data_IF_805711660625
#
_entry.id   IF_805711660625
#
_cell.length_a   1.000
_cell.length_b   1.000
_cell.length_c   1.000
_cell.angle_alpha   90.00
_cell.angle_beta   90.00
_cell.angle_gamma   90.00
#
_symmetry.space_group_name_H-M   'P 1'
#
loop_
_entity.id
_entity.type
_entity.pdbx_description
1 polymer ?
#
# COMPACT_ATOMS: atom_id res chain seq x y z
N UNK A 1 -47.89 -64.81 3.59
CA UNK A 1 -47.76 -63.33 3.21
C UNK A 1 -47.25 -62.54 4.10
N UNK A 2 -45.82 -62.70 4.65
CA UNK A 2 -44.38 -62.11 3.94
C UNK A 2 -44.76 -60.56 3.66
N UNK A 3 -43.81 -60.19 4.69
CA UNK A 3 -43.38 -58.98 4.82
C UNK A 3 -42.87 -57.97 3.68
N UNK A 4 -42.76 -57.06 3.39
CA UNK A 4 -41.88 -56.04 4.52
C UNK A 4 -41.99 -54.48 4.42
N UNK A 5 -41.96 -53.92 5.25
CA UNK A 5 -41.22 -52.73 5.94
C UNK A 5 -40.16 -51.96 4.83
N UNK A 6 -40.43 -50.80 4.43
CA UNK A 6 -39.14 -50.24 3.92
C UNK A 6 -38.22 -49.62 4.86
N UNK A 7 -37.38 -49.90 5.79
CA UNK A 7 -36.33 -49.34 6.09
C UNK A 7 -36.27 -48.00 5.42
N UNK A 8 -36.03 -47.34 6.18
CA UNK A 8 -34.62 -45.91 5.28
C UNK A 8 -33.91 -45.75 6.29
N UNK A 9 -33.14 -46.26 6.42
CA UNK A 9 -31.53 -45.76 7.00
C UNK A 9 -31.43 -44.73 6.36
N UNK A 10 -30.97 -43.56 6.86
CA UNK A 10 -30.30 -42.43 6.38
C UNK A 10 -29.06 -42.04 7.83
N UNK A 11 -28.20 -42.78 7.85
CA UNK A 11 -27.07 -42.78 8.84
C UNK A 11 -26.24 -41.63 8.96
N UNK A 12 -25.71 -41.30 9.16
CA UNK A 12 -24.41 -39.91 9.88
C UNK A 12 -24.73 -38.43 8.81
N UNK A 13 -23.71 -37.68 9.78
CA UNK A 13 -23.14 -37.32 10.52
C UNK A 13 -23.09 -36.28 11.98
N UNK A 14 -22.86 -36.56 12.42
CA UNK A 14 -22.88 -35.57 13.89
C UNK A 14 -21.71 -34.60 13.95
N UNK A 15 -22.18 -33.02 13.48
CA UNK A 15 -21.24 -32.24 13.35
C UNK A 15 -21.90 -31.13 14.41
N UNK A 16 -22.21 -30.97 15.75
CA UNK A 16 -22.51 -29.93 16.43
C UNK A 16 -21.32 -28.84 16.08
N UNK A 17 -21.58 -27.88 15.67
CA UNK A 17 -20.84 -26.97 15.19
C UNK A 17 -20.82 -25.54 16.51
N UNK A 18 -20.97 -26.47 17.75
CA UNK A 18 -20.60 -25.15 19.05
C UNK A 18 -19.63 -24.42 18.67
N UNK A 19 -20.13 -22.92 18.13
CA UNK A 19 -20.08 -21.69 18.05
C UNK A 19 -19.81 -21.16 19.47
N UNK A 20 -18.92 -21.40 20.06
CA UNK A 20 -18.29 -20.81 21.47
C UNK A 20 -18.48 -19.60 21.19
N UNK A 21 -19.41 -18.74 21.71
CA UNK A 21 -19.87 -17.27 21.66
C UNK A 21 -18.49 -17.10 23.31
N UNK A 22 -17.51 -17.31 22.95
CA UNK A 22 -16.10 -16.52 23.72
C UNK A 22 -16.83 -14.69 23.40
N UNK A 23 -17.22 -13.96 24.05
CA UNK A 23 -17.37 -12.42 24.68
C UNK A 23 -16.18 -11.86 23.40
N UNK A 24 -16.18 -11.13 22.16
CA UNK A 24 -15.28 -10.74 22.15
C UNK A 24 -14.90 -9.42 22.99
N UNK A 25 -13.76 -10.02 22.98
CA UNK A 25 -13.11 -7.99 23.38
C UNK A 25 -13.59 -7.04 22.88
N UNK A 26 -13.80 -5.85 22.87
CA UNK A 26 -14.47 -4.72 22.36
C UNK A 26 -12.82 -4.58 21.54
N UNK A 27 -13.08 -4.94 20.38
CA UNK A 27 -11.83 -4.01 19.69
C UNK A 27 -11.46 -5.35 18.23
N UNK A 28 -11.65 -6.47 18.05
CA UNK A 28 -10.98 -7.58 17.51
C UNK A 28 -12.15 -8.19 16.53
N UNK A 29 -12.24 -7.96 15.34
CA UNK A 29 -13.24 -8.73 14.33
C UNK A 29 -11.99 -9.37 13.22
N UNK A 30 -12.38 -10.74 13.61
CA UNK A 30 -11.96 -11.86 12.58
C UNK A 30 -13.03 -12.24 11.46
N UNK A 31 -12.80 -11.96 10.20
CA UNK A 31 -14.16 -12.15 8.84
C UNK A 31 -12.96 -13.59 8.25
N UNK A 32 -13.60 -14.54 7.80
CA UNK A 32 -12.71 -15.16 7.24
C UNK A 32 -13.93 -16.02 6.28
N UNK A 33 -13.71 -15.09 4.83
CA UNK A 33 -14.74 -15.73 3.41
C UNK A 33 -13.95 -16.51 2.91
N UNK A 34 -14.58 -17.88 2.28
CA UNK A 34 -14.05 -18.94 1.65
C UNK A 34 -15.05 -19.10 0.60
N UNK A 35 -15.01 -18.45 -0.48
CA UNK A 35 -15.68 -19.52 -1.98
C UNK A 35 -14.86 -19.20 -3.17
N UNK A 36 -15.13 -20.27 -4.38
CA UNK A 36 -14.22 -20.14 -5.85
C UNK A 36 -14.45 -19.18 -6.32
N UNK A 37 -15.80 -18.04 -6.12
CA UNK A 37 -16.25 -16.92 -6.04
C UNK A 37 -16.06 -15.79 -5.87
N UNK A 38 -14.96 -14.66 -5.79
CA UNK A 38 -14.38 -13.66 -4.69
C UNK A 38 -15.35 -13.39 -3.23
N UNK A 39 -14.78 -13.41 -2.73
CA UNK A 39 -15.36 -12.91 -1.11
C UNK A 39 -15.24 -11.39 -1.18
N UNK A 40 -16.48 -10.93 -1.05
CA UNK A 40 -16.63 -9.41 -0.70
C UNK A 40 -16.69 -9.14 0.22
N UNK A 41 -15.90 -8.11 0.82
CA UNK A 41 -15.78 -7.28 2.68
C UNK A 41 -15.85 -6.32 2.62
N UNK A 42 -17.08 -5.53 3.42
CA UNK A 42 -17.34 -4.35 3.70
C UNK A 42 -17.53 -3.91 5.27
N UNK A 43 -15.86 -3.12 5.26
CA UNK A 43 -15.71 -2.99 6.98
C UNK A 43 -15.79 -1.25 7.35
N UNK A 44 -17.04 -0.92 8.06
CA UNK A 44 -16.95 0.42 8.57
C UNK A 44 -17.08 0.49 9.79
N UNK A 45 -15.48 0.84 10.80
CA UNK A 45 -15.39 0.58 11.87
C UNK A 45 -15.09 1.68 12.67
N UNK A 46 -16.02 2.37 13.58
CA UNK A 46 -14.79 3.13 14.66
C UNK A 46 -14.21 2.63 16.05
N UNK A 47 -12.90 2.73 16.21
CA UNK A 47 -12.39 2.06 17.08
C UNK A 47 -11.45 2.96 17.97
N UNK A 48 -11.17 3.66 19.27
CA UNK A 48 -9.85 3.88 19.91
C UNK A 48 -8.77 3.08 19.82
N UNK A 49 -8.74 1.81 19.89
CA UNK A 49 -8.11 0.73 19.60
C UNK A 49 -7.98 -0.68 19.39
N UNK A 50 -7.48 -1.72 18.77
CA UNK A 50 -7.61 -2.82 18.49
C UNK A 50 -7.14 -3.36 17.51
N UNK A 51 -7.30 -4.83 17.51
CA UNK A 51 -6.54 -5.85 16.65
C UNK A 51 -7.54 -6.40 15.18
N UNK A 52 -7.47 -5.69 14.09
CA UNK A 52 -8.41 -6.24 13.13
C UNK A 52 -7.38 -6.97 12.15
N UNK A 53 -8.07 -8.23 11.77
CA UNK A 53 -7.44 -9.12 10.65
C UNK A 53 -7.95 -9.73 9.97
N UNK A 54 -7.48 -9.34 8.45
CA UNK A 54 -8.76 -9.38 7.31
C UNK A 54 -7.40 -10.32 6.86
N UNK A 55 -8.34 -11.71 6.21
CA UNK A 55 -7.69 -13.03 5.17
C UNK A 55 -8.52 -13.01 4.36
N UNK A 56 -8.55 -13.24 3.23
CA UNK A 56 -9.26 -13.16 2.22
C UNK A 56 -8.70 -14.58 1.09
N UNK A 57 -8.62 -15.64 0.92
CA UNK A 57 -7.94 -16.56 0.36
C UNK A 57 -9.11 -16.93 -1.11
N UNK A 58 -8.14 -16.43 -2.25
CA UNK A 58 -9.59 -16.87 -3.48
C UNK A 58 -8.95 -16.14 -4.69
N UNK A 59 -9.44 -16.25 -5.68
CA UNK A 59 -9.22 -15.22 -7.58
C UNK A 59 -10.75 -14.38 -6.47
N UNK A 60 -10.42 -13.05 -7.25
CA UNK A 60 -11.26 -11.81 -7.32
C UNK A 60 -12.02 -11.47 -6.08
N UNK A 61 -11.57 -11.93 -5.06
CA UNK A 61 -11.79 -11.27 -3.72
C UNK A 61 -11.59 -9.48 -3.47
N UNK A 62 -12.57 -9.16 -2.71
CA UNK A 62 -13.03 -7.98 -2.64
C UNK A 62 -13.00 -7.00 -1.39
N UNK A 63 -12.54 -6.11 -0.95
CA UNK A 63 -12.55 -5.15 0.17
C UNK A 63 -12.86 -3.92 -0.35
N UNK A 64 -14.42 -3.40 0.21
CA UNK A 64 -14.97 -2.42 -0.38
C UNK A 64 -15.01 -2.07 -1.37
N UNK A 65 -14.94 -0.78 -1.83
CA UNK A 65 -15.44 -0.11 -3.07
C UNK A 65 -15.12 1.36 -3.57
N UNK A 66 -14.71 1.36 -5.06
CA UNK A 66 -14.62 3.04 -4.95
C UNK A 66 -15.97 3.49 -4.47
N UNK A 67 -16.60 3.66 -4.86
CA UNK A 67 -17.98 4.13 -4.95
C UNK A 67 -17.86 4.13 -3.11
N UNK A 68 -17.96 3.09 -2.40
CA UNK A 68 -18.23 2.99 -0.83
C UNK A 68 -16.92 2.34 -0.09
N UNK A 69 -15.54 3.11 0.03
CA UNK A 69 -14.33 2.69 0.58
C UNK A 69 -14.97 1.71 1.81
N UNK A 70 -14.20 0.68 2.64
CA UNK A 70 -14.45 0.42 3.19
C UNK A 70 -13.28 0.96 4.26
N UNK A 71 -13.52 1.29 5.34
CA UNK A 71 -12.56 2.10 6.42
C UNK A 71 -12.74 1.82 7.86
N UNK A 72 -11.48 1.91 8.45
CA UNK A 72 -11.32 2.09 10.24
C UNK A 72 -10.95 3.67 10.54
N UNK A 73 -11.93 3.94 11.26
CA UNK A 73 -11.18 5.45 12.10
C UNK A 73 -10.98 5.37 13.46
N UNK A 74 -9.88 6.12 13.93
CA UNK A 74 -9.56 6.54 15.02
C UNK A 74 -7.85 5.51 15.53
N UNK A 75 -7.55 5.54 16.34
CA UNK A 75 -6.11 5.52 16.83
C UNK A 75 -5.75 4.29 17.62
N UNK A 76 -4.44 3.92 17.96
CA UNK A 76 -3.89 2.66 18.16
C UNK A 76 -4.38 1.25 17.83
N UNK A 77 -4.54 1.34 16.31
CA UNK A 77 -4.96 0.23 15.63
C UNK A 77 -4.08 -0.50 15.26
N UNK A 78 -3.79 -2.14 15.37
CA UNK A 78 -3.19 -2.99 15.03
C UNK A 78 -4.39 -3.15 13.18
N UNK A 79 -3.37 -3.68 12.38
CA UNK A 79 -4.23 -3.95 11.46
C UNK A 79 -3.54 -4.79 10.89
N UNK A 80 -4.07 -5.67 10.33
CA UNK A 80 -3.38 -7.18 9.35
C UNK A 80 -4.00 -7.35 7.92
N UNK A 81 -4.14 -6.87 6.60
CA UNK A 81 -4.73 -6.93 5.73
C UNK A 81 -3.85 -8.45 4.66
N UNK A 82 -4.39 -9.46 4.64
CA UNK A 82 -4.25 -10.42 3.39
C UNK A 82 -4.93 -10.77 2.03
N UNK A 83 -4.63 -10.99 1.14
CA UNK A 83 -5.33 -10.77 0.16
C UNK A 83 -4.57 -11.98 -0.65
N UNK A 84 -4.69 -13.40 -0.85
CA UNK A 84 -4.10 -14.61 -1.50
C UNK A 84 -4.97 -15.19 -2.88
N UNK A 85 -4.68 -14.94 -3.76
CA UNK A 85 -4.99 -15.52 -5.42
C UNK A 85 -4.80 -14.30 -6.38
N UNK A 86 -5.37 -14.43 -7.28
CA UNK A 86 -5.57 -13.50 -8.30
C UNK A 86 -6.98 -12.32 -8.52
N UNK A 87 -6.40 -11.21 -8.96
CA UNK A 87 -7.00 -10.72 -9.53
C UNK A 87 -8.07 -10.38 -8.11
N UNK A 88 -7.58 -10.40 -6.98
CA UNK A 88 -8.12 -9.16 -5.58
C UNK A 88 -8.26 -7.89 -5.63
N UNK A 89 -9.13 -7.12 -5.29
CA UNK A 89 -9.14 -5.98 -4.87
C UNK A 89 -9.30 -5.36 -3.81
N UNK A 90 -8.77 -4.25 -3.42
CA UNK A 90 -9.33 -3.59 -2.30
C UNK A 90 -9.25 -2.09 -1.90
N UNK A 91 -10.36 -1.20 -2.15
CA UNK A 91 -10.23 0.09 -1.82
C UNK A 91 -10.80 0.65 -0.37
N UNK A 92 -9.71 0.87 0.49
CA UNK A 92 -9.77 1.20 2.31
C UNK A 92 -9.06 2.65 2.95
N UNK A 93 -9.69 3.24 3.42
CA UNK A 93 -9.62 4.44 4.40
C UNK A 93 -9.25 4.19 5.54
N UNK A 94 -7.84 4.53 6.20
CA UNK A 94 -7.50 4.20 7.67
C UNK A 94 -7.55 5.74 8.10
N UNK A 95 -8.74 6.53 8.98
CA UNK A 95 -8.75 7.47 9.13
C UNK A 95 -8.78 8.08 10.58
N UNK A 96 -7.97 9.34 10.59
CA UNK A 96 -7.25 9.68 11.79
C UNK A 96 -6.86 8.65 12.82
N UNK A 97 -5.77 8.17 12.57
CA UNK A 97 -5.23 6.97 12.79
C UNK A 97 -3.81 7.83 13.32
N UNK A 98 -3.38 7.73 14.71
CA UNK A 98 -2.45 8.04 15.52
C UNK A 98 -2.09 6.52 15.88
N UNK A 99 -0.19 5.68 15.27
CA UNK A 99 0.10 5.14 16.10
C UNK A 99 -0.61 3.57 15.36
N UNK A 100 -0.85 3.81 13.74
CA UNK A 100 -1.18 2.56 13.40
C UNK A 100 0.53 1.63 13.77
N UNK A 101 -0.12 0.21 13.31
CA UNK A 101 0.71 -0.92 13.16
C UNK A 101 -0.28 -1.35 11.60
N UNK A 102 0.47 -1.15 10.47
CA UNK A 102 -0.29 -1.68 9.63
C UNK A 102 0.31 -2.84 8.93
N UNK A 103 0.24 -4.44 8.64
CA UNK A 103 0.91 -5.51 7.92
C UNK A 103 -0.02 -5.65 7.05
N UNK A 104 0.52 -5.55 5.60
CA UNK A 104 -0.26 -5.90 3.96
C UNK A 104 0.40 -6.81 3.38
N UNK A 105 -0.55 -8.13 2.84
CA UNK A 105 0.50 -8.98 1.96
C UNK A 105 -0.56 -8.95 0.97
N UNK A 106 0.04 -8.95 -0.18
CA UNK A 106 -0.83 -9.32 -1.40
C UNK A 106 0.09 -9.96 -2.41
N UNK A 107 -0.62 -11.39 -2.55
CA UNK A 107 0.00 -12.65 -3.34
C UNK A 107 -0.87 -13.14 -4.70
N UNK A 108 -0.42 -13.09 -5.40
CA UNK A 108 -0.95 -13.54 -6.88
C UNK A 108 -1.12 -12.64 -7.80
N UNK A 109 -1.37 -12.84 -9.25
CA UNK A 109 -1.32 -11.71 -10.14
C UNK A 109 -1.98 -10.77 -10.28
N UNK A 110 -2.34 -9.43 -11.36
CA UNK A 110 -3.53 -8.62 -11.33
C UNK A 110 -4.22 -8.10 -10.12
N UNK A 111 -3.67 -8.34 -8.61
CA UNK A 111 -4.14 -7.39 -7.44
C UNK A 111 -4.22 -6.29 -7.66
N UNK A 112 -5.22 -5.19 -7.19
CA UNK A 112 -5.09 -3.88 -7.05
C UNK A 112 -5.44 -3.21 -5.99
N UNK A 113 -4.60 -2.51 -5.20
CA UNK A 113 -4.68 -2.31 -4.05
C UNK A 113 -4.81 -1.21 -3.69
N UNK A 114 -5.78 -0.16 -3.50
CA UNK A 114 -6.50 1.39 -3.13
C UNK A 114 -6.13 1.39 -1.82
N UNK A 115 -5.11 2.32 -1.10
CA UNK A 115 -4.83 2.41 0.17
C UNK A 115 -5.15 3.59 0.46
N UNK A 116 -6.37 4.40 1.54
CA UNK A 116 -6.14 5.67 1.80
C UNK A 116 -5.72 5.71 3.32
N UNK A 117 -5.32 6.82 3.50
CA UNK A 117 -4.54 7.03 5.06
C UNK A 117 -4.28 8.36 5.40
N UNK A 118 -5.18 8.63 6.77
CA UNK A 118 -5.29 9.98 7.15
C UNK A 118 -4.62 9.83 8.89
N UNK A 119 -3.62 10.34 9.33
CA UNK A 119 -2.99 10.28 10.54
C UNK A 119 -1.43 10.35 10.36
N UNK A 120 -1.14 10.39 11.61
CA UNK A 120 0.63 10.38 11.85
C UNK A 120 1.22 9.48 12.71
N UNK A 121 2.66 9.43 12.47
CA UNK A 121 3.22 8.07 13.49
C UNK A 121 2.64 6.67 13.14
N UNK A 122 2.48 6.62 12.34
CA UNK A 122 2.09 5.16 11.70
C UNK A 122 3.44 4.46 10.78
N UNK A 123 3.63 3.16 11.26
CA UNK A 123 4.36 1.95 11.12
C UNK A 123 3.48 1.22 9.79
N UNK A 124 4.23 1.46 8.71
CA UNK A 124 3.20 0.18 7.58
C UNK A 124 4.16 -0.74 7.20
N UNK A 125 3.84 -1.81 6.84
CA UNK A 125 4.37 -2.84 5.81
C UNK A 125 3.64 -3.35 5.38
N UNK A 126 4.46 -3.44 3.89
CA UNK A 126 3.79 -3.74 2.36
C UNK A 126 4.47 -4.88 2.07
N UNK A 127 3.63 -6.09 1.55
CA UNK A 127 4.13 -7.02 0.80
C UNK A 127 3.89 -7.22 -0.43
N UNK A 128 3.65 -7.49 -1.50
CA UNK A 128 3.16 -7.86 -3.11
C UNK A 128 4.08 -8.36 -3.72
N UNK A 129 3.68 -9.79 -4.01
CA UNK A 129 4.20 -11.05 -4.63
C UNK A 129 3.32 -11.43 -5.54
N UNK A 130 3.96 -11.49 -6.91
CA UNK A 130 3.25 -11.81 -8.44
C UNK A 130 3.43 -11.04 -8.84
N UNK A 131 2.72 -10.99 -10.14
CA UNK A 131 2.87 -10.15 -11.49
C UNK A 131 1.81 -9.00 -11.44
N UNK A 132 1.97 -8.01 -12.51
CA UNK A 132 0.77 -7.20 -12.52
C UNK A 132 0.08 -6.40 -11.32
N UNK A 133 0.73 -6.68 -10.14
CA UNK A 133 -0.05 -6.13 -9.19
C UNK A 133 0.34 -4.50 -8.74
N UNK A 134 -0.93 -3.71 -8.82
CA UNK A 134 -0.90 -2.40 -8.28
C UNK A 134 -1.10 -2.30 -6.67
N UNK A 135 -0.29 -1.24 -6.31
CA UNK A 135 -0.11 -1.16 -4.99
C UNK A 135 -1.12 0.67 -4.55
N UNK A 136 -1.60 1.40 -4.19
CA UNK A 136 -1.65 3.08 -4.28
C UNK A 136 -1.96 3.34 -2.85
N UNK A 137 -1.21 3.97 -2.52
CA UNK A 137 -0.97 4.73 -1.41
C UNK A 137 -1.23 6.16 -1.39
N UNK A 138 -2.28 6.96 -1.49
CA UNK A 138 -2.37 8.28 -2.15
C UNK A 138 -3.99 9.04 -1.90
N UNK A 139 -3.12 10.18 -1.80
CA UNK A 139 -4.10 11.51 -1.42
C UNK A 139 -4.21 11.96 -2.90
N UNK A 140 -3.62 11.97 -3.47
CA UNK A 140 -3.20 12.59 -5.25
C UNK A 140 -3.49 12.33 -5.98
N UNK A 141 -4.04 13.20 -7.00
CA UNK A 141 -4.46 12.95 -7.94
C UNK A 141 -3.73 12.79 -9.46
N UNK A 142 -2.19 13.65 -9.24
CA UNK A 142 -1.32 14.21 -9.99
C UNK A 142 -0.58 13.12 -10.14
N UNK A 143 -0.15 12.14 -8.89
CA UNK A 143 0.74 11.24 -8.87
C UNK A 143 0.14 10.22 -10.36
N UNK A 144 -0.84 10.02 -10.27
CA UNK A 144 -2.40 9.72 -11.20
C UNK A 144 -2.09 10.16 -12.73
N UNK A 145 -1.54 9.36 -13.80
CA UNK A 145 -1.72 8.79 -14.86
C UNK A 145 -2.69 7.90 -15.24
N UNK A 146 -4.06 7.99 -14.94
CA UNK A 146 -4.88 7.01 -15.53
C UNK A 146 -6.27 7.59 -15.67
N UNK A 147 -6.76 9.12 -15.63
CA UNK A 147 -8.18 9.06 -15.85
C UNK A 147 -8.84 10.26 -14.47
N UNK A 148 -8.05 11.03 -13.61
CA UNK A 148 -8.90 11.62 -12.90
C UNK A 148 -9.81 11.32 -11.51
N UNK A 149 -9.59 9.77 -10.87
CA UNK A 149 -10.23 9.95 -9.83
C UNK A 149 -9.83 9.91 -8.08
N UNK A 150 -9.66 11.13 -7.86
CA UNK A 150 -9.67 11.64 -6.04
C UNK A 150 -9.60 13.05 -5.72
N UNK A 151 -10.62 13.48 -5.88
CA UNK A 151 -10.08 14.91 -5.21
C UNK A 151 -10.48 15.22 -3.82
N UNK A 152 -10.59 13.84 -3.06
CA UNK A 152 -11.41 13.98 -1.67
C UNK A 152 -10.32 14.41 -0.88
N UNK A 153 -10.02 15.95 0.00
CA UNK A 153 -9.38 16.59 0.53
C UNK A 153 -8.83 15.34 1.94
N UNK A 154 -9.84 14.85 2.32
CA UNK A 154 -10.07 14.29 3.94
C UNK A 154 -8.95 13.10 3.88
N UNK A 155 -8.08 12.72 3.11
CA UNK A 155 -7.85 11.04 2.86
C UNK A 155 -5.72 11.41 2.82
N UNK A 156 -5.51 12.25 3.02
CA UNK A 156 -4.35 12.67 2.64
C UNK A 156 -2.95 12.91 3.92
N UNK A 157 -3.11 12.67 5.08
CA UNK A 157 -2.00 13.75 5.78
C UNK A 157 -1.28 12.79 6.83
N UNK A 158 -0.94 11.86 5.91
CA UNK A 158 0.76 10.99 6.44
C UNK A 158 1.43 11.67 6.86
N UNK A 159 1.95 11.89 8.41
CA UNK A 159 2.99 12.59 8.92
C UNK A 159 3.40 11.37 9.71
N UNK A 160 4.76 11.93 9.68
CA UNK A 160 5.82 11.04 10.53
C UNK A 160 5.87 9.18 10.68
N UNK A 161 5.69 9.10 9.67
CA UNK A 161 5.47 7.62 9.49
C UNK A 161 6.45 6.81 8.61
N UNK A 162 6.73 5.61 8.86
CA UNK A 162 7.76 4.65 8.15
C UNK A 162 6.54 3.89 7.45
N UNK A 163 6.71 3.33 6.06
CA UNK A 163 6.77 2.61 5.45
C UNK A 163 7.68 1.95 4.53
N UNK A 164 7.78 0.50 4.63
CA UNK A 164 8.47 -0.35 4.12
C UNK A 164 7.50 -1.55 3.34
N UNK A 165 8.03 -0.72 1.47
CA UNK A 165 7.04 -1.96 0.93
C UNK A 165 8.20 -2.95 -0.02
N UNK A 166 7.82 -4.12 -0.05
CA UNK A 166 8.64 -5.16 -0.68
C UNK A 166 7.78 -5.82 -1.68
N UNK A 167 8.74 -5.92 -3.10
CA UNK A 167 7.59 -5.49 -4.07
C UNK A 167 8.35 -7.10 -5.30
N UNK A 168 7.87 -8.44 -5.34
CA UNK A 168 8.89 -9.64 -5.67
C UNK A 168 7.91 -9.53 -6.98
N UNK A 169 8.75 -9.71 -8.08
CA UNK A 169 8.03 -10.21 -9.66
C UNK A 169 7.88 -9.30 -10.72
N UNK A 170 7.34 -8.99 -11.99
CA UNK A 170 7.07 -7.92 -13.03
C UNK A 170 6.20 -7.42 -12.97
N UNK A 171 6.29 -6.32 -13.47
CA UNK A 171 5.69 -5.62 -14.02
C UNK A 171 4.44 -4.77 -12.55
N UNK A 172 4.85 -5.05 -12.00
CA UNK A 172 4.37 -4.28 -11.04
C UNK A 172 4.23 -3.29 -10.33
N UNK A 173 2.91 -2.08 -10.41
CA UNK A 173 3.28 -0.72 -10.02
C UNK A 173 3.08 -0.60 -8.86
N UNK A 174 3.88 0.58 -8.15
CA UNK A 174 3.63 0.93 -6.71
C UNK A 174 3.76 2.81 -6.86
N UNK A 175 2.72 3.27 -6.09
CA UNK A 175 2.46 4.25 -6.16
C UNK A 175 2.20 4.97 -4.68
N UNK A 176 2.77 6.18 -4.42
CA UNK A 176 2.49 6.59 -3.21
C UNK A 176 2.65 8.20 -3.34
N UNK A 177 1.45 9.14 -2.68
CA UNK A 177 2.12 10.40 -2.83
C UNK A 177 1.32 11.04 -1.01
N UNK A 178 1.86 12.37 -0.92
CA UNK A 178 1.31 12.72 0.19
C UNK A 178 1.14 14.48 0.13
N UNK A 179 0.38 15.25 0.56
CA UNK A 179 0.69 16.64 -0.24
C UNK A 179 1.60 17.63 1.48
N UNK A 180 0.71 16.93 2.34
CA UNK A 180 0.97 17.68 4.05
C UNK A 180 2.11 16.52 4.63
N UNK A 181 3.06 15.64 3.70
CA UNK A 181 3.92 14.93 4.80
C UNK A 181 5.00 15.53 5.52
N UNK A 182 5.21 15.27 6.56
CA UNK A 182 6.19 15.83 7.73
C UNK A 182 6.54 14.43 7.87
N UNK A 183 8.21 14.65 8.19
CA UNK A 183 9.23 13.30 8.57
C UNK A 183 9.03 11.57 8.07
N UNK A 184 8.25 12.00 6.61
CA UNK A 184 8.31 10.20 6.08
C UNK A 184 9.50 9.90 5.84
N UNK A 185 9.34 8.45 6.10
CA UNK A 185 10.48 7.39 5.79
C UNK A 185 9.98 6.46 5.00
N UNK A 186 10.53 6.26 3.73
CA UNK A 186 9.80 5.35 2.75
C UNK A 186 11.20 4.13 2.72
N UNK A 187 10.69 3.47 2.64
CA UNK A 187 11.80 1.67 2.29
C UNK A 187 11.12 1.57 1.06
N UNK A 188 11.95 0.89 0.45
CA UNK A 188 11.72 0.17 -1.19
C UNK A 188 12.18 -1.16 -1.31
N UNK A 189 12.25 -2.55 -1.01
CA UNK A 189 12.80 -3.67 -1.98
C UNK A 189 11.97 -4.19 -2.83
N UNK A 190 12.51 -4.15 -4.23
CA UNK A 190 12.14 -4.48 -5.30
C UNK A 190 12.72 -5.81 -6.19
N UNK A 191 12.00 -6.98 -6.15
CA UNK A 191 12.98 -7.89 -7.03
C UNK A 191 12.30 -8.35 -8.23
N UNK A 192 12.76 -7.86 -9.43
CA UNK A 192 11.39 -8.55 -10.79
C UNK A 192 12.26 -7.27 -11.48
N UNK A 193 11.67 -7.39 -12.95
CA UNK A 193 12.24 -6.62 -13.99
C UNK A 193 10.54 -5.73 -14.23
N UNK A 194 10.81 -4.40 -14.94
CA UNK A 194 9.57 -4.06 -15.48
C UNK A 194 8.84 -3.14 -14.38
N UNK A 195 8.95 -3.30 -13.28
CA UNK A 195 8.43 -2.58 -12.39
C UNK A 195 8.08 -1.26 -12.35
N UNK A 196 6.93 -0.52 -12.11
CA UNK A 196 7.11 1.29 -12.20
C UNK A 196 6.62 1.55 -10.66
N UNK A 197 7.54 2.60 -9.94
CA UNK A 197 8.06 3.31 -8.57
C UNK A 197 7.31 4.46 -9.15
N UNK A 198 6.20 5.16 -8.17
CA UNK A 198 5.87 6.73 -8.36
C UNK A 198 5.77 6.94 -6.74
N UNK A 199 6.62 8.06 -6.43
CA UNK A 199 6.21 8.48 -5.46
C UNK A 199 6.35 10.37 -5.04
N UNK A 200 5.66 10.64 -4.62
CA UNK A 200 5.36 12.02 -4.26
C UNK A 200 5.26 12.32 -2.78
N UNK A 201 6.23 13.21 -2.57
CA UNK A 201 6.19 13.67 -0.67
C UNK A 201 6.39 15.40 -1.06
N UNK A 202 4.98 15.85 -0.65
CA UNK A 202 4.96 17.32 -0.53
C UNK A 202 4.76 17.66 1.19
N UNK A 203 5.74 18.45 1.49
CA UNK A 203 5.35 18.36 3.12
C UNK A 203 6.64 19.82 3.47
N UNK A 204 6.41 20.65 4.40
CA UNK A 204 7.64 20.81 5.51
C UNK A 204 7.67 19.52 6.51
N UNK A 205 9.18 19.62 7.09
CA UNK A 205 9.49 18.91 8.07
C UNK A 205 10.61 19.69 8.83
N UNK A 206 10.51 19.22 10.62
CA UNK A 206 11.24 19.62 11.07
C UNK A 206 12.46 19.58 11.29
N UNK A 207 13.55 20.30 11.69
CA UNK A 207 14.82 20.23 12.03
C UNK A 207 15.56 19.51 13.34
N UNK A 208 16.79 18.72 11.97
CA UNK A 208 17.39 17.85 12.75
C UNK A 208 17.96 16.07 13.05
N UNK A 209 18.72 15.53 12.41
CA UNK A 209 18.78 13.69 12.42
C UNK A 209 17.88 13.20 11.37
N UNK A 210 18.52 12.28 11.18
CA UNK A 210 17.85 11.25 10.69
C UNK A 210 16.39 10.42 11.13
N UNK A 211 15.72 10.58 9.49
CA UNK A 211 14.20 10.44 9.94
C UNK A 211 13.44 12.36 10.03
N UNK A 212 14.57 12.98 10.31
CA UNK A 212 14.00 14.98 9.94
C UNK A 212 14.02 15.14 8.52
N UNK A 213 12.73 15.38 7.74
CA UNK A 213 12.45 15.65 6.47
C UNK A 213 12.18 14.18 5.81
N UNK A 214 11.92 14.49 4.60
CA UNK A 214 11.17 13.84 3.61
C UNK A 214 12.52 12.49 3.42
N UNK A 215 12.45 11.32 3.72
CA UNK A 215 13.82 10.29 3.70
C UNK A 215 13.08 9.10 2.33
N UNK A 216 13.76 8.89 1.48
CA UNK A 216 13.75 7.58 1.04
C UNK A 216 14.61 6.27 0.49
N UNK A 217 14.34 5.23 0.66
CA UNK A 217 15.65 4.32 0.58
C UNK A 217 15.19 3.12 -0.48
N UNK A 218 15.76 3.02 -1.47
CA UNK A 218 15.50 1.93 -2.67
C UNK A 218 16.26 1.01 -3.05
N UNK A 219 16.30 -0.24 -2.86
CA UNK A 219 16.92 -0.66 -3.66
C UNK A 219 15.60 -1.79 -4.78
N UNK A 220 16.91 -2.04 -5.84
CA UNK A 220 16.18 -2.84 -6.82
C UNK A 220 17.31 -3.84 -7.70
N UNK A 221 16.58 -5.55 -7.48
CA UNK A 221 17.11 -6.43 -7.68
C UNK A 221 16.37 -6.86 -9.46
N UNK A 222 16.58 -6.16 -10.37
CA UNK A 222 16.18 -6.56 -12.02
C UNK A 222 16.43 -5.57 -12.83
N UNK A 223 15.95 -5.99 -13.37
CA UNK A 223 16.09 -4.52 -15.29
C UNK A 223 14.79 -4.21 -15.52
N UNK A 224 14.89 -3.30 -16.26
CA UNK A 224 13.63 -2.55 -17.28
C UNK A 224 12.87 -1.91 -16.04
N UNK A 225 13.56 -1.48 -14.93
CA UNK A 225 12.13 -0.92 -13.91
C UNK A 225 11.93 0.68 -14.02
N UNK A 226 11.24 1.41 -14.19
CA UNK A 226 11.02 2.98 -13.76
C UNK A 226 10.47 3.35 -12.43
N UNK A 227 11.54 4.55 -12.07
CA UNK A 227 11.01 4.93 -10.88
C UNK A 227 11.08 6.23 -11.06
N UNK A 228 10.11 7.11 -10.40
CA UNK A 228 10.03 8.67 -10.85
C UNK A 228 9.69 9.06 -8.87
N UNK A 229 10.63 9.81 -8.47
CA UNK A 229 10.86 10.11 -6.97
C UNK A 229 10.66 12.05 -7.42
N UNK A 230 9.72 11.85 -6.35
CA UNK A 230 9.37 13.79 -6.43
C UNK A 230 8.95 13.90 -5.34
N UNK A 231 9.96 15.31 -4.25
CA UNK A 231 10.22 15.81 -2.99
C UNK A 231 9.97 16.95 -3.09
N UNK A 232 9.32 17.57 -1.98
CA UNK A 232 9.40 18.93 -1.91
C UNK A 232 9.38 19.39 -0.36
N UNK A 233 9.96 20.27 0.26
CA UNK A 233 9.83 20.65 1.14
C UNK A 233 10.96 21.40 1.67
N UNK A 234 10.90 22.39 2.66
CA UNK A 234 11.65 23.33 2.88
C UNK A 234 12.84 22.99 4.02
N UNK A 235 13.13 21.56 4.35
CA UNK A 235 14.09 21.17 5.13
C UNK A 235 14.54 19.81 4.18
N UNK A 236 15.41 19.11 4.86
CA UNK A 236 16.13 18.29 4.70
C UNK A 236 15.42 17.24 3.59
N UNK A 237 15.57 16.75 2.18
CA UNK A 237 15.07 15.54 1.31
C UNK A 237 16.30 14.70 0.90
N UNK A 238 16.10 13.56 1.54
CA UNK A 238 17.32 12.52 1.19
C UNK A 238 16.46 11.18 0.11
N UNK A 239 17.23 10.87 -0.90
CA UNK A 239 17.26 9.86 -1.41
C UNK A 239 18.25 8.84 -2.05
N UNK A 240 18.34 7.81 -1.38
CA UNK A 240 19.39 6.76 -1.51
C UNK A 240 18.79 5.66 -2.06
N UNK A 241 19.74 5.01 -3.34
CA UNK A 241 18.99 3.86 -4.18
C UNK A 241 20.56 2.54 -4.34
N UNK A 242 20.36 1.53 -4.65
CA UNK A 242 20.85 0.67 -5.00
C UNK A 242 20.41 -0.39 -6.33
N UNK A 243 20.72 0.13 -7.22
CA UNK A 243 20.50 -0.66 -8.43
C UNK A 243 21.00 -1.66 -8.95
N UNK A 244 20.54 -3.02 -9.20
CA UNK A 244 21.28 -4.09 -9.60
C UNK A 244 20.95 -4.93 -10.70
N UNK A 245 21.52 -4.62 -11.96
CA UNK A 245 20.60 -4.95 -13.42
C UNK A 245 20.55 -4.31 -14.38
N UNK A 246 20.53 -4.41 -15.60
CA UNK A 246 20.37 -3.61 -16.77
C UNK A 246 19.03 -2.85 -17.05
N UNK A 247 18.85 -1.05 -17.83
CA UNK A 247 17.81 -0.70 -18.41
C UNK A 247 17.13 0.01 -17.15
N UNK A 248 17.25 -0.17 -16.15
CA UNK A 248 16.45 0.94 -14.96
C UNK A 248 16.57 2.20 -15.43
N UNK A 249 15.48 2.94 -15.28
CA UNK A 249 15.25 4.33 -15.45
C UNK A 249 15.09 5.18 -14.06
N UNK A 250 15.64 5.61 -13.96
CA UNK A 250 15.38 6.80 -12.65
C UNK A 250 14.68 8.28 -12.49
N UNK A 251 14.25 8.94 -12.00
CA UNK A 251 13.85 10.23 -12.43
C UNK A 251 13.46 10.55 -11.09
N UNK A 252 14.50 11.78 -10.53
CA UNK A 252 14.29 12.36 -9.36
C UNK A 252 14.28 13.69 -9.06
N UNK A 253 13.14 14.33 -8.54
CA UNK A 253 12.83 15.79 -8.42
C UNK A 253 12.53 16.17 -7.18
N UNK A 254 13.66 17.25 -6.46
CA UNK A 254 13.25 18.04 -5.51
C UNK A 254 13.36 19.34 -5.35
N UNK A 255 12.54 20.05 -5.02
CA UNK A 255 12.76 21.61 -4.30
C UNK A 255 12.24 21.95 -3.17
N UNK A 256 13.05 23.06 -3.17
CA UNK A 256 12.10 24.13 -1.72
C UNK A 256 10.79 24.49 -1.48
N UNK A 257 10.33 25.23 -2.68
CA UNK A 257 9.05 26.14 -2.57
C UNK A 257 8.48 26.31 -3.75
N UNK A 258 9.01 25.64 -4.50
CA UNK A 258 7.68 25.53 -5.84
C UNK A 258 8.35 23.88 -6.73
N UNK A 259 6.46 23.23 -7.06
CA UNK A 259 6.49 21.75 -7.60
C UNK A 259 7.40 21.81 -8.76
N UNK A 260 8.66 21.30 -8.82
CA UNK A 260 8.96 21.17 -10.43
C UNK A 260 8.54 20.45 -11.55
N UNK A 261 8.45 21.01 -12.70
CA UNK A 261 7.51 20.71 -13.69
C UNK A 261 8.53 19.40 -14.71
N UNK A 262 8.02 18.54 -14.72
CA UNK A 262 8.33 17.57 -15.65
C UNK A 262 7.84 17.19 -17.09
N UNK A 263 8.65 18.03 -17.60
CA UNK A 263 8.80 18.24 -19.23
C UNK A 263 8.64 16.51 -19.97
N UNK A 264 8.08 15.57 -20.15
CA UNK A 264 8.43 14.73 -21.24
C UNK A 264 9.05 14.96 -22.47
N UNK A 265 10.21 14.65 -22.65
CA UNK A 265 9.93 14.69 -24.23
C UNK A 265 10.67 13.54 -24.18
N UNK A 266 10.09 13.02 -25.72
CA UNK A 266 10.17 12.08 -26.47
C UNK A 266 11.08 11.19 -26.77
N UNK A 267 12.37 11.63 -26.33
CA UNK A 267 13.49 11.17 -26.20
C UNK A 267 14.05 10.30 -25.41
N UNK A 268 13.12 10.31 -24.01
CA UNK A 268 13.57 9.23 -23.06
C UNK A 268 14.95 9.87 -22.20
N UNK A 269 14.80 11.06 -22.21
CA UNK A 269 16.06 11.95 -21.49
C UNK A 269 15.43 13.43 -20.61
N UNK A 270 15.67 12.59 -19.50
CA UNK A 270 16.36 14.00 -18.58
C UNK A 270 15.84 13.80 -17.35
N UNK A 271 16.36 13.45 -15.88
CA UNK A 271 16.05 14.45 -14.68
C UNK A 271 16.59 15.10 -15.24
N UNK A 272 16.48 16.49 -13.98
CA UNK A 272 17.25 18.14 -14.34
C UNK A 272 18.72 17.34 -14.37
N UNK A 273 19.09 18.32 -15.48
CA UNK A 273 20.38 18.28 -15.13
C UNK A 273 21.41 19.31 -14.35
N UNK A 274 21.17 18.87 -13.22
CA UNK A 274 22.56 19.86 -12.26
C UNK A 274 23.76 18.87 -13.22
N UNK A 275 24.92 19.77 -12.72
CA UNK A 275 25.63 20.26 -13.44
C UNK A 275 26.98 18.25 -13.42
N UNK A 276 27.48 17.49 -14.85
CA UNK A 276 27.29 16.38 -14.89
C UNK A 276 28.47 15.84 -14.20
N UNK A 277 28.19 14.85 -13.01
CA UNK A 277 29.07 13.31 -13.34
C UNK A 277 28.81 12.92 -11.88
N UNK A 278 28.79 11.09 -12.11
CA UNK A 278 29.52 10.13 -11.40
C UNK A 278 28.76 10.12 -10.29
N UNK A 279 28.01 9.23 -9.57
CA UNK A 279 27.68 8.81 -8.17
C UNK A 279 28.25 9.62 -7.15
N UNK A 280 27.40 10.71 -7.27
CA UNK A 280 27.27 12.06 -5.93
C UNK A 280 26.24 11.69 -5.03
N UNK A 281 26.32 11.44 -3.65
CA UNK A 281 25.32 11.77 -2.46
C UNK A 281 24.86 13.09 -2.83
N UNK A 282 23.45 13.09 -3.09
CA UNK A 282 22.82 14.47 -2.91
C UNK A 282 22.69 14.78 -1.48
N UNK A 283 23.45 14.74 -0.56
CA UNK A 283 23.00 15.57 0.25
C UNK A 283 23.86 16.78 0.07
N UNK A 284 22.76 18.05 0.66
CA UNK A 284 22.76 19.40 0.87
C UNK A 284 23.51 19.33 2.26
N UNK A 285 24.49 19.65 2.89
CA UNK A 285 24.69 20.11 4.48
C UNK A 285 23.67 20.61 5.00
#
# INVERSE_FOLDING_TARGET
MKHPLKFILLLAVYMTLLVGLRAQTPGALSAIAGNNTGNQIYINQITTGGDTTLIQNGASNRIGSFALPSNITGDNIFFEMRQIGDGNSTDFSIIGANNLKLLSAFAGNNNEQRLYFNGASNNMNFRVDGNANKLWISNDVTVYRDGGENTAADKATLASSDMQIKIAGNTNTFAYATTNGLNNYLKYDVTGNTNTIKTTQIGSAGTGTRQSGHYQDLTILGGGNDIMIYQQGTVQQYFQYNLTGSNNVVRVSQTATAPPTFTINNNNQLAPQGPASATTVIGNP
#
